data_IF_007238959199
#
_entry.id   IF_007238959199
#
_cell.length_a   1.000
_cell.length_b   1.000
_cell.length_c   1.000
_cell.angle_alpha   90.00
_cell.angle_beta   90.00
_cell.angle_gamma   90.00
#
_symmetry.space_group_name_H-M   'P 1'
#
loop_
_entity.id
_entity.type
_entity.pdbx_description
1 polymer ?
#
# COMPACT_ATOMS: atom_id res chain seq x y z
N UNK A 1 12.09 1.44 16.90
CA UNK A 1 11.33 0.98 16.32
C UNK A 1 11.53 1.18 14.73
N UNK A 2 11.73 0.43 13.89
CA UNK A 2 12.14 0.80 12.70
C UNK A 2 10.99 0.52 11.75
N UNK A 3 10.28 1.46 11.21
CA UNK A 3 9.12 1.69 10.26
C UNK A 3 9.76 2.25 8.46
N UNK A 4 9.22 2.03 7.97
CA UNK A 4 8.96 2.62 6.52
C UNK A 4 7.34 3.13 5.77
N UNK A 5 7.74 4.16 5.06
CA UNK A 5 6.39 4.26 4.40
C UNK A 5 6.07 4.32 3.29
N UNK A 6 5.06 3.17 2.83
CA UNK A 6 5.01 3.23 1.46
C UNK A 6 4.30 3.57 0.38
N UNK A 7 3.69 4.62 0.02
CA UNK A 7 3.18 4.75 -1.01
C UNK A 7 2.49 4.71 -2.61
N UNK A 8 1.53 3.74 -2.67
CA UNK A 8 1.09 3.72 -3.93
C UNK A 8 0.42 4.99 -4.54
N UNK A 9 1.01 5.20 -5.72
CA UNK A 9 0.09 6.55 -6.14
C UNK A 9 -0.33 6.10 -7.77
N UNK A 10 -1.48 6.68 -8.27
CA UNK A 10 -1.83 6.44 -9.78
C UNK A 10 -2.56 7.51 -9.77
N UNK A 11 -2.89 8.19 -11.23
CA UNK A 11 -3.83 8.53 -11.41
C UNK A 11 -5.45 7.94 -12.01
N UNK A 12 -5.41 6.47 -12.27
CA UNK A 12 -6.24 5.87 -12.36
C UNK A 12 -6.78 4.86 -11.27
N UNK A 13 -6.24 5.48 -9.73
CA UNK A 13 -7.12 4.92 -8.72
C UNK A 13 -8.29 5.89 -8.36
N UNK A 14 -8.17 7.15 -8.71
CA UNK A 14 -9.18 7.47 -8.49
C UNK A 14 -11.00 7.11 -9.17
N UNK A 15 -11.78 7.16 -8.26
CA UNK A 15 -13.08 6.38 -8.79
C UNK A 15 -12.95 5.19 -9.00
N UNK A 16 -12.46 4.20 -9.11
CA UNK A 16 -12.06 2.86 -9.47
C UNK A 16 -11.93 2.16 -8.47
N UNK A 17 -13.33 1.28 -7.90
CA UNK A 17 -12.94 0.46 -7.37
C UNK A 17 -12.50 -0.70 -7.05
N UNK A 18 -11.98 -0.96 -5.61
CA UNK A 18 -11.25 -2.38 -5.57
C UNK A 18 -9.78 -2.43 -5.88
N UNK A 19 -9.36 -0.89 -5.63
CA UNK A 19 -7.68 -0.75 -5.92
C UNK A 19 -7.17 -1.04 -4.51
N UNK A 20 -7.85 -0.30 -3.43
CA UNK A 20 -7.01 -0.17 -2.21
C UNK A 20 -7.38 -1.48 -1.87
N UNK A 21 -8.26 -2.72 -1.93
CA UNK A 21 -9.21 -4.26 -1.52
C UNK A 21 -7.56 -4.90 -2.12
N UNK A 22 -7.18 -4.69 -3.41
CA UNK A 22 -6.14 -5.28 -4.13
C UNK A 22 -5.00 -5.07 -2.78
N UNK A 23 -4.60 -3.74 -2.99
CA UNK A 23 -3.35 -3.81 -2.18
C UNK A 23 -3.66 -3.83 -0.83
N UNK A 24 -4.30 -3.89 0.33
CA UNK A 24 -4.45 -4.64 1.26
C UNK A 24 -4.69 -6.06 1.39
N UNK A 25 -4.57 -6.63 0.16
CA UNK A 25 -4.90 -8.29 -0.14
C UNK A 25 -3.33 -8.57 -0.15
N UNK A 26 -3.15 -7.64 -0.98
CA UNK A 26 -1.39 -8.45 -1.51
C UNK A 26 -0.64 -8.37 0.04
N UNK A 27 -0.77 -7.16 0.32
CA UNK A 27 0.39 -7.04 1.55
C UNK A 27 -0.21 -8.36 2.65
N UNK A 28 -1.44 -8.26 3.02
CA UNK A 28 -2.01 -9.53 3.89
C UNK A 28 -1.57 -11.11 3.48
N UNK A 29 -1.34 -11.28 2.54
CA UNK A 29 -1.33 -12.39 1.53
C UNK A 29 0.39 -12.73 1.61
N UNK A 30 0.91 -11.74 2.20
CA UNK A 30 2.11 -11.89 2.76
C UNK A 30 2.89 -11.45 3.83
N UNK A 31 1.90 -11.65 4.86
CA UNK A 31 2.22 -11.75 6.37
C UNK A 31 2.63 -10.36 6.32
N UNK A 32 2.48 -8.96 5.64
CA UNK A 32 2.95 -7.61 5.53
C UNK A 32 2.36 -7.05 6.71
N UNK A 33 2.42 -7.01 7.99
CA UNK A 33 1.64 -5.80 8.78
C UNK A 33 1.32 -4.21 8.32
N UNK A 34 0.39 -3.72 8.37
CA UNK A 34 0.22 -2.37 8.18
C UNK A 34 0.13 -1.78 9.76
N UNK A 35 0.93 -0.92 10.34
CA UNK A 35 0.78 -0.15 11.45
C UNK A 35 -0.13 0.72 11.44
N UNK A 36 -0.14 2.14 10.44
CA UNK A 36 -0.75 2.74 9.72
C UNK A 36 -1.17 2.99 8.12
N UNK A 37 -2.34 3.44 8.27
CA UNK A 37 -3.08 3.66 6.67
C UNK A 37 -3.43 5.38 6.41
N UNK A 38 -2.97 5.90 5.11
CA UNK A 38 -3.63 7.35 4.96
C UNK A 38 -3.79 7.19 3.40
N UNK A 39 -4.75 7.98 3.40
CA UNK A 39 -5.27 7.97 1.86
C UNK A 39 -5.34 9.49 1.50
N UNK A 40 -5.08 9.99 0.92
CA UNK A 40 -5.23 11.32 0.00
C UNK A 40 -6.37 11.79 -0.25
N UNK A 41 -7.15 12.87 0.18
CA UNK A 41 -8.05 13.73 -0.78
C UNK A 41 -8.38 13.52 -2.15
N UNK A 42 -7.26 13.45 -2.82
CA UNK A 42 -7.22 13.36 -4.36
C UNK A 42 -8.17 11.98 -4.75
N UNK A 43 -7.57 10.83 -3.95
CA UNK A 43 -8.15 9.37 -4.24
C UNK A 43 -6.68 8.99 -5.44
N UNK A 44 -6.03 9.91 -5.17
CA UNK A 44 -4.80 9.41 -5.92
C UNK A 44 -3.80 8.47 -5.23
N UNK A 45 -3.70 7.97 -4.48
CA UNK A 45 -2.84 8.04 -3.81
C UNK A 45 -3.21 7.12 -1.66
N UNK A 46 -2.15 6.25 -1.64
CA UNK A 46 -2.80 5.56 -0.21
C UNK A 46 -1.25 5.37 0.05
N UNK A 47 -0.99 6.28 1.14
CA UNK A 47 0.19 5.69 2.46
C UNK A 47 0.20 4.82 3.18
N UNK A 48 0.91 3.69 3.25
CA UNK A 48 0.90 2.48 4.43
C UNK A 48 2.64 2.73 5.12
N UNK A 49 2.05 2.54 6.39
CA UNK A 49 3.22 2.02 7.59
C UNK A 49 3.48 0.87 7.80
N UNK A 50 4.36 0.79 7.44
CA UNK A 50 5.24 -1.05 7.57
C UNK A 50 6.68 -1.21 8.89
N UNK A 51 6.69 -2.20 9.13
CA UNK A 51 7.47 -2.52 9.59
C UNK A 51 9.14 -2.44 8.84
N UNK A 52 10.37 -1.89 8.93
CA UNK A 52 11.34 -1.32 8.00
C UNK A 52 11.85 -3.00 7.34
N UNK A 53 11.82 -3.94 7.75
CA UNK A 53 11.91 -5.32 7.17
C UNK A 53 11.18 -5.85 6.30
N UNK A 54 9.79 -5.04 6.25
CA UNK A 54 8.97 -5.66 5.32
C UNK A 54 9.17 -4.64 4.39
N UNK A 55 9.85 -3.73 4.44
CA UNK A 55 9.85 -2.40 3.31
C UNK A 55 9.78 -2.90 1.81
N UNK A 56 10.72 -4.17 1.56
CA UNK A 56 11.36 -4.29 0.26
C UNK A 56 10.15 -5.17 -0.28
N UNK A 57 9.32 -6.37 0.42
CA UNK A 57 7.88 -7.25 0.26
C UNK A 57 6.88 -6.15 -0.06
N UNK A 58 6.63 -5.31 0.66
CA UNK A 58 5.70 -4.01 0.39
C UNK A 58 5.57 -3.71 -1.05
N UNK A 59 6.71 -3.22 -1.64
CA UNK A 59 6.88 -2.67 -2.28
C UNK A 59 7.00 -3.48 -3.70
N UNK A 60 7.57 -4.26 -3.65
CA UNK A 60 7.39 -5.73 -4.47
C UNK A 60 6.07 -6.00 -4.90
N UNK A 61 5.12 -6.48 -3.72
CA UNK A 61 3.60 -6.53 -3.60
C UNK A 61 2.45 -5.76 -4.17
N UNK A 62 2.85 -4.49 -4.03
CA UNK A 62 2.68 -3.25 -4.76
C UNK A 62 2.77 -3.20 -6.27
N UNK A 63 3.74 -3.42 -6.57
CA UNK A 63 4.30 -2.90 -8.21
C UNK A 63 3.32 -4.03 -8.87
N UNK A 64 3.60 -5.78 -8.28
CA UNK A 64 2.92 -6.76 -9.20
C UNK A 64 1.38 -6.51 -9.26
N UNK A 65 0.68 -4.86 -8.95
CA UNK A 65 -0.86 -4.95 -8.57
C UNK A 65 -1.34 -4.28 -9.83
N UNK A 66 0.09 -3.15 -10.16
CA UNK A 66 -0.10 -1.96 -11.61
C UNK A 66 0.59 -2.07 -12.73
#
# INVERSE_FOLDING_TARGET
HDVAIVTAVGAGMRGTPGIAGRIFTALGSTDVNIIAIAQGSSECSISMVVGGGDTETAVKQIHALI
#
